data_IF_956625517903
#
_entry.id   IF_956625517903
#
_cell.length_a   1.000
_cell.length_b   1.000
_cell.length_c   1.000
_cell.angle_alpha   90.00
_cell.angle_beta   90.00
_cell.angle_gamma   90.00
#
_symmetry.space_group_name_H-M   'P 1'
#
loop_
_entity.id
_entity.type
_entity.pdbx_description
1 polymer ?
#
# COMPACT_ATOMS: atom_id res chain seq x y z
N UNK A 1 33.95 58.36 5.44
CA UNK A 1 35.15 58.43 5.64
C UNK A 1 36.00 56.92 6.29
N UNK A 2 36.95 57.06 5.05
CA UNK A 2 38.13 55.89 5.14
C UNK A 2 38.84 55.62 5.92
N UNK A 3 39.48 54.68 6.18
CA UNK A 3 41.17 54.30 6.03
C UNK A 3 41.58 53.75 8.14
N UNK A 4 41.92 52.80 7.38
CA UNK A 4 42.76 51.93 8.21
C UNK A 4 43.63 50.85 8.18
N UNK A 5 44.20 50.06 7.26
CA UNK A 5 45.64 50.21 7.23
C UNK A 5 46.14 49.00 8.55
N UNK A 6 47.07 47.84 8.56
CA UNK A 6 47.33 47.24 8.03
C UNK A 6 48.08 46.44 8.40
N UNK A 7 48.80 44.80 8.12
CA UNK A 7 49.96 44.51 8.58
C UNK A 7 49.96 42.80 7.35
N UNK A 8 50.95 43.46 6.72
CA UNK A 8 51.67 42.50 5.12
C UNK A 8 51.81 40.99 6.12
N UNK A 9 51.51 40.26 5.25
CA UNK A 9 52.39 39.12 4.86
C UNK A 9 52.93 38.75 3.04
N UNK A 10 54.15 38.62 2.86
CA UNK A 10 54.61 38.30 1.76
C UNK A 10 54.35 36.86 1.17
N UNK A 11 54.49 36.34 -0.02
CA UNK A 11 54.70 34.90 0.04
C UNK A 11 56.41 34.63 0.04
N UNK A 12 56.72 33.30 0.69
CA UNK A 12 57.58 32.26 0.27
C UNK A 12 57.48 31.48 -0.93
N UNK A 13 58.24 31.30 -1.87
CA UNK A 13 58.50 30.24 -2.80
C UNK A 13 59.28 28.91 -2.48
N UNK A 14 58.00 28.03 -3.78
CA UNK A 14 59.01 26.70 -4.24
C UNK A 14 59.40 25.92 -2.83
N UNK A 15 58.64 24.31 -3.45
CA UNK A 15 59.37 22.99 -3.50
C UNK A 15 58.57 21.76 -3.94
N UNK A 16 58.52 20.73 -4.19
CA UNK A 16 58.10 20.53 -5.26
C UNK A 16 56.51 19.37 -5.38
N UNK A 17 56.21 19.49 -6.69
CA UNK A 17 55.12 18.43 -7.12
C UNK A 17 56.08 17.01 -6.83
N UNK A 18 55.60 16.01 -6.24
CA UNK A 18 56.11 14.64 -6.56
C UNK A 18 54.61 14.05 -7.56
N UNK A 19 54.54 13.73 -9.06
CA UNK A 19 53.71 13.40 -9.93
C UNK A 19 53.36 11.94 -9.05
N UNK A 20 52.53 11.51 -8.58
CA UNK A 20 52.18 9.87 -8.18
C UNK A 20 51.63 9.52 -9.64
N UNK A 21 52.35 8.60 -10.23
CA UNK A 21 52.14 7.88 -11.36
C UNK A 21 50.90 6.91 -11.19
N UNK A 22 49.97 7.06 -11.17
CA UNK A 22 48.56 6.19 -11.85
C UNK A 22 48.88 5.40 -12.37
N UNK A 23 49.32 4.11 -11.91
CA UNK A 23 49.84 2.96 -13.07
C UNK A 23 48.43 2.45 -13.49
N UNK A 24 47.60 3.01 -14.56
CA UNK A 24 46.57 2.23 -15.07
C UNK A 24 47.14 0.71 -14.96
N UNK A 25 46.14 -0.67 -14.05
CA UNK A 25 46.29 -1.95 -14.18
C UNK A 25 45.39 -2.30 -15.41
N UNK A 26 46.10 -2.50 -16.63
CA UNK A 26 45.25 -3.55 -17.66
C UNK A 26 44.74 -4.70 -16.84
N UNK A 27 43.36 -4.80 -17.46
CA UNK A 27 42.40 -5.93 -17.12
C UNK A 27 43.14 -6.71 -18.22
N UNK A 28 43.82 -7.87 -18.19
CA UNK A 28 44.07 -8.88 -18.91
C UNK A 28 43.26 -10.47 -18.54
N UNK A 29 42.81 -10.53 -19.40
CA UNK A 29 41.51 -11.54 -19.36
C UNK A 29 42.15 -13.04 -19.10
N UNK A 30 42.43 -13.47 -18.18
CA UNK A 30 42.72 -14.57 -17.73
C UNK A 30 41.52 -15.44 -18.12
N UNK A 31 41.87 -16.21 -19.55
CA UNK A 31 41.25 -17.31 -19.77
C UNK A 31 41.25 -18.49 -18.77
N UNK A 32 39.91 -18.67 -18.19
CA UNK A 32 40.04 -20.13 -17.28
C UNK A 32 39.32 -21.56 -17.88
N UNK A 33 39.94 -22.23 -18.77
CA UNK A 33 39.42 -23.44 -19.08
C UNK A 33 38.47 -24.28 -17.45
N UNK A 34 37.30 -24.83 -17.73
CA UNK A 34 36.84 -25.31 -16.43
C UNK A 34 35.45 -25.40 -16.27
N UNK A 35 34.87 -26.64 -16.77
CA UNK A 35 33.26 -27.05 -16.52
C UNK A 35 32.26 -26.32 -16.82
N UNK A 36 31.60 -26.72 -18.07
CA UNK A 36 29.94 -26.28 -18.44
C UNK A 36 29.14 -26.22 -17.01
N UNK A 37 28.28 -25.68 -16.58
CA UNK A 37 27.64 -25.43 -15.83
C UNK A 37 26.18 -25.57 -16.66
N UNK A 38 25.82 -26.67 -16.84
CA UNK A 38 24.53 -27.46 -17.07
C UNK A 38 23.44 -26.67 -15.51
N UNK A 39 23.57 -25.86 -15.37
CA UNK A 39 22.18 -25.10 -15.06
C UNK A 39 21.20 -24.29 -15.59
N UNK A 40 19.75 -24.83 -14.93
CA UNK A 40 18.38 -24.47 -16.06
C UNK A 40 18.70 -22.91 -16.39
N UNK A 41 18.18 -22.30 -17.44
CA UNK A 41 18.23 -21.20 -17.40
C UNK A 41 17.50 -20.75 -16.45
N UNK A 42 17.21 -18.97 -16.24
CA UNK A 42 16.63 -18.77 -15.17
C UNK A 42 15.18 -18.82 -15.52
N UNK A 43 14.61 -18.97 -14.66
CA UNK A 43 13.23 -19.35 -14.73
C UNK A 43 12.15 -17.62 -14.86
N UNK A 44 11.75 -17.64 -16.26
CA UNK A 44 10.93 -16.38 -16.27
C UNK A 44 10.22 -16.33 -15.00
N UNK A 45 10.24 -14.96 -14.36
CA UNK A 45 9.17 -14.92 -13.09
C UNK A 45 8.27 -16.07 -12.70
N UNK A 46 8.23 -17.15 -12.08
CA UNK A 46 7.05 -18.10 -11.32
C UNK A 46 6.36 -16.98 -10.52
N UNK A 47 5.20 -17.33 -11.26
CA UNK A 47 3.68 -16.35 -10.33
C UNK A 47 4.07 -17.30 -8.91
N UNK A 48 3.71 -16.31 -7.63
CA UNK A 48 3.36 -16.84 -6.59
C UNK A 48 1.89 -18.00 -6.89
N UNK A 49 2.31 -18.68 -5.60
CA UNK A 49 1.44 -19.89 -6.01
C UNK A 49 -0.41 -18.86 -6.21
N UNK A 50 -0.87 -19.17 -6.87
CA UNK A 50 -2.74 -18.56 -6.56
C UNK A 50 -3.34 -18.75 -5.73
N UNK A 51 -3.33 -18.16 -4.73
CA UNK A 51 -3.98 -17.87 -3.68
C UNK A 51 -5.57 -18.15 -4.22
N UNK A 52 -6.28 -18.37 -3.24
CA UNK A 52 -8.22 -18.22 -3.19
C UNK A 52 -8.53 -16.91 -3.81
N UNK A 53 -9.73 -16.86 -4.14
CA UNK A 53 -10.49 -15.89 -4.89
C UNK A 53 -10.01 -14.94 -4.86
N UNK A 54 -9.77 -14.07 -6.03
CA UNK A 54 -8.73 -12.66 -6.21
C UNK A 54 -9.48 -11.79 -4.99
N UNK A 55 -8.56 -11.36 -4.02
CA UNK A 55 -8.62 -10.36 -3.36
C UNK A 55 -9.30 -9.21 -3.57
N UNK A 56 -10.42 -9.01 -2.31
CA UNK A 56 -11.73 -7.85 -2.74
C UNK A 56 -10.57 -6.55 -2.56
N UNK A 57 -10.50 -5.76 -3.33
CA UNK A 57 -10.44 -4.30 -3.73
C UNK A 57 -11.04 -3.78 -3.54
N UNK A 58 -10.82 -2.92 -2.85
CA UNK A 58 -12.23 -1.60 -2.24
C UNK A 58 -11.14 -0.43 -2.85
N UNK A 59 -12.35 0.61 -3.15
CA UNK A 59 -11.75 1.87 -3.68
C UNK A 59 -11.84 2.89 -2.38
N UNK A 60 -12.66 2.80 -1.66
CA UNK A 60 -12.73 3.83 -0.53
C UNK A 60 -12.42 2.88 1.13
N UNK A 61 -12.01 3.06 1.84
CA UNK A 61 -12.04 2.94 3.41
C UNK A 61 -12.59 3.74 4.55
N UNK A 62 -13.66 3.82 4.74
CA UNK A 62 -13.90 4.99 5.36
C UNK A 62 -13.83 4.78 6.96
N UNK A 63 -12.73 5.62 7.95
CA UNK A 63 -12.62 5.46 8.97
C UNK A 63 -14.03 5.82 9.96
N UNK A 64 -14.25 5.14 10.85
CA UNK A 64 -14.99 4.89 12.11
C UNK A 64 -14.48 5.28 13.43
N UNK A 65 -14.31 6.04 14.08
CA UNK A 65 -13.53 5.81 15.44
C UNK A 65 -14.51 4.75 16.69
N UNK A 66 -13.46 3.69 17.58
CA UNK A 66 -14.20 3.05 18.08
C UNK A 66 -15.09 4.02 19.42
N UNK A 67 -14.28 4.84 19.69
CA UNK A 67 -14.88 5.68 21.09
C UNK A 67 -16.40 6.68 20.57
N UNK A 68 -16.57 6.51 19.52
CA UNK A 68 -17.83 6.93 19.01
C UNK A 68 -18.68 6.33 18.06
N UNK A 69 -19.92 5.44 19.02
CA UNK A 69 -20.36 4.42 18.83
C UNK A 69 -21.79 5.12 17.65
N UNK A 70 -21.94 6.00 17.59
CA UNK A 70 -22.67 7.07 16.63
C UNK A 70 -22.06 6.98 15.15
N UNK A 71 -21.05 7.15 15.25
CA UNK A 71 -20.37 7.19 13.66
C UNK A 71 -20.35 5.83 13.35
N UNK A 72 -19.84 4.40 14.10
CA UNK A 72 -19.68 3.33 13.18
C UNK A 72 -21.03 3.14 13.17
N UNK A 73 -22.28 2.92 13.65
CA UNK A 73 -23.62 3.10 13.33
C UNK A 73 -23.52 4.07 11.85
N UNK A 74 -23.63 5.17 11.56
CA UNK A 74 -23.66 6.31 10.56
C UNK A 74 -22.62 5.25 9.54
N UNK A 75 -21.66 5.21 9.21
CA UNK A 75 -20.28 4.57 8.35
C UNK A 75 -21.40 3.24 7.62
N UNK A 76 -21.96 2.48 8.43
CA UNK A 76 -22.51 1.11 8.02
C UNK A 76 -23.89 1.78 6.69
N UNK A 77 -24.37 2.93 6.92
CA UNK A 77 -25.04 3.25 6.03
C UNK A 77 -24.76 4.23 5.36
N UNK A 78 -23.62 4.93 5.04
CA UNK A 78 -22.88 5.75 4.52
C UNK A 78 -22.86 5.00 2.59
N UNK A 79 -21.58 5.81 2.03
CA UNK A 79 -21.34 5.13 0.70
C UNK A 79 -20.42 4.20 0.21
N UNK A 80 -19.03 4.26 1.42
CA UNK A 80 -17.57 3.60 1.37
C UNK A 80 -17.87 1.97 1.34
N UNK A 81 -17.19 1.49 0.44
CA UNK A 81 -17.27 0.29 -0.38
C UNK A 81 -16.88 -0.39 1.26
N UNK A 82 -15.89 -0.15 1.84
CA UNK A 82 -15.59 -0.48 3.08
C UNK A 82 -15.27 0.08 4.77
N UNK A 83 -14.99 -0.09 5.82
CA UNK A 83 -15.06 0.37 6.80
C UNK A 83 -13.67 0.17 7.84
N UNK A 84 -13.70 1.20 8.60
CA UNK A 84 -11.92 1.01 9.39
C UNK A 84 -12.99 1.32 10.56
N UNK A 85 -13.03 0.29 11.54
CA UNK A 85 -12.94 0.40 13.14
C UNK A 85 -12.58 1.06 13.40
N UNK A 86 -12.03 1.82 14.25
CA UNK A 86 -10.62 2.29 14.76
C UNK A 86 -10.43 2.32 16.18
N UNK A 87 -9.08 1.93 16.12
CA UNK A 87 -9.05 1.31 17.87
C UNK A 87 -7.63 2.17 18.50
N UNK A 88 -6.97 2.61 17.26
CA UNK A 88 -5.46 3.22 17.42
C UNK A 88 -5.74 5.03 17.91
N UNK A 89 -5.27 5.62 16.72
CA UNK A 89 -4.51 7.41 16.76
C UNK A 89 -6.41 8.11 17.12
N UNK A 90 -7.02 7.80 16.70
CA UNK A 90 -8.69 7.94 16.60
C UNK A 90 -8.92 7.61 18.41
N UNK A 91 -8.69 6.94 19.19
CA UNK A 91 -9.02 6.98 20.46
C UNK A 91 -7.77 6.92 21.57
N UNK A 92 -8.14 8.26 22.40
CA UNK A 92 -7.31 8.52 23.55
C UNK A 92 -7.08 7.10 24.17
N UNK A 93 -5.92 7.38 24.89
CA UNK A 93 -5.45 6.01 25.94
C UNK A 93 -6.03 5.48 27.04
N UNK A 94 -6.87 6.79 27.70
CA UNK A 94 -7.81 6.46 28.54
C UNK A 94 -9.63 5.95 28.32
N UNK A 95 -9.13 5.78 27.00
CA UNK A 95 -11.07 5.13 26.36
C UNK A 95 -10.53 4.20 25.19
N UNK A 96 -9.35 3.45 25.62
CA UNK A 96 -9.51 1.98 24.75
C UNK A 96 -10.30 1.47 25.03
N UNK A 97 -10.08 0.83 26.28
CA UNK A 97 -11.40 0.32 26.61
C UNK A 97 -12.87 0.05 26.43
N UNK A 98 -13.27 1.24 26.25
CA UNK A 98 -14.70 1.55 26.15
C UNK A 98 -14.77 1.66 24.52
N UNK A 99 -13.99 2.11 23.51
CA UNK A 99 -13.57 1.89 22.44
C UNK A 99 -13.92 0.36 21.74
N UNK A 100 -13.19 -0.11 22.43
CA UNK A 100 -13.43 -1.33 22.52
C UNK A 100 -14.40 -2.33 22.56
N UNK A 101 -15.12 -1.76 23.92
CA UNK A 101 -16.89 -1.79 24.16
C UNK A 101 -17.37 -2.05 22.95
N UNK A 102 -17.50 -0.57 22.38
CA UNK A 102 -18.42 0.23 21.59
C UNK A 102 -18.11 -0.78 19.67
N UNK A 103 -16.83 -1.43 19.33
CA UNK A 103 -16.89 -1.80 18.11
C UNK A 103 -17.25 -3.85 18.11
N UNK A 104 -17.19 -4.39 19.96
CA UNK A 104 -17.59 -5.18 20.12
C UNK A 104 -19.00 -5.46 19.64
N UNK A 105 -19.74 -4.28 20.54
CA UNK A 105 -21.59 -4.18 20.43
C UNK A 105 -21.53 -4.01 19.14
N UNK A 106 -20.96 -3.43 17.81
CA UNK A 106 -21.12 -3.43 16.75
C UNK A 106 -20.72 -4.26 15.78
N UNK A 107 -20.10 -5.14 16.35
CA UNK A 107 -19.79 -6.47 15.38
C UNK A 107 -20.62 -7.26 15.59
N UNK A 108 -21.38 -7.33 16.98
CA UNK A 108 -22.38 -8.30 17.78
C UNK A 108 -23.70 -8.01 17.20
N UNK A 109 -23.74 -6.64 17.31
CA UNK A 109 -24.59 -6.10 16.26
C UNK A 109 -24.97 -6.34 14.79
N UNK A 110 -24.02 -6.96 13.90
CA UNK A 110 -24.21 -7.65 12.93
C UNK A 110 -23.60 -6.56 11.83
N UNK A 111 -22.92 -6.58 10.82
CA UNK A 111 -22.44 -5.68 9.73
C UNK A 111 -23.09 -5.59 8.74
N UNK A 112 -22.97 -4.14 7.93
CA UNK A 112 -23.79 -4.25 6.51
C UNK A 112 -22.79 -4.16 6.04
N UNK A 113 -21.74 -3.75 5.75
CA UNK A 113 -20.87 -3.93 5.02
C UNK A 113 -19.23 -4.22 5.75
N UNK A 114 -18.53 -4.76 4.70
CA UNK A 114 -17.38 -4.52 4.61
C UNK A 114 -16.44 -3.93 6.03
N UNK A 115 -15.66 -4.94 7.09
CA UNK A 115 -14.71 -3.97 7.78
C UNK A 115 -13.60 -4.23 8.38
N UNK A 116 -12.59 -3.77 8.40
CA UNK A 116 -11.70 -3.81 8.91
C UNK A 116 -10.98 -3.33 10.11
N UNK A 117 -10.48 -3.92 10.75
CA UNK A 117 -10.31 -3.77 12.73
C UNK A 117 -9.02 -2.93 12.78
N UNK A 118 -8.58 -1.34 12.26
CA UNK A 118 -7.42 -1.22 13.03
C UNK A 118 -7.49 -1.32 14.80
N UNK A 119 -5.85 -2.08 14.40
CA UNK A 119 -5.36 -2.49 15.89
C UNK A 119 -4.50 -1.33 15.90
N UNK A 120 -4.05 -1.67 17.24
CA UNK A 120 -2.62 -0.66 17.97
C UNK A 120 -1.80 -1.78 17.35
N UNK A 121 -0.67 -1.36 16.94
CA UNK A 121 0.83 -2.62 16.56
C UNK A 121 1.05 -2.97 17.96
N UNK A 122 1.52 -4.81 17.66
CA UNK A 122 2.07 -5.34 18.59
C UNK A 122 2.96 -5.50 19.35
N UNK A 123 4.13 -4.28 19.28
CA UNK A 123 4.73 -3.47 20.30
C UNK A 123 4.24 -2.40 21.45
N UNK A 124 2.79 -2.00 20.56
CA UNK A 124 2.11 -1.19 21.81
C UNK A 124 1.51 -1.71 23.09
N UNK A 125 1.77 -2.79 22.75
CA UNK A 125 0.64 -3.66 24.29
C UNK A 125 -0.57 -3.47 24.11
N UNK A 126 -1.54 -3.21 23.70
CA UNK A 126 -2.76 -2.71 23.24
C UNK A 126 -3.43 -4.00 22.38
N UNK A 127 -2.26 -4.28 21.61
CA UNK A 127 -2.96 -5.42 19.63
C UNK A 127 -3.67 -6.83 20.61
N UNK A 128 -3.13 -7.43 21.29
CA UNK A 128 -4.24 -8.74 22.35
C UNK A 128 -5.83 -8.18 22.45
N UNK A 129 -5.76 -7.36 23.77
CA UNK A 129 -7.02 -6.68 23.91
C UNK A 129 -7.91 -6.19 22.81
N UNK A 130 -7.41 -5.70 21.49
CA UNK A 130 -7.80 -4.98 20.62
C UNK A 130 -8.67 -6.23 19.67
N UNK A 131 -7.59 -7.08 19.82
CA UNK A 131 -7.74 -8.14 18.41
C UNK A 131 -8.88 -9.66 19.17
N UNK A 132 -9.04 -9.38 20.68
CA UNK A 132 -10.13 -9.91 21.26
C UNK A 132 -11.55 -9.49 20.81
N UNK A 133 -11.70 -8.42 20.50
CA UNK A 133 -12.85 -7.47 20.10
C UNK A 133 -13.47 -8.69 19.03
N UNK A 134 -13.22 -8.75 17.99
CA UNK A 134 -13.12 -9.71 16.59
C UNK A 134 -14.13 -10.54 17.08
N UNK A 135 -14.08 -11.56 18.53
CA UNK A 135 -14.68 -12.74 19.05
C UNK A 135 -16.38 -12.48 19.49
N UNK A 136 -16.43 -11.04 19.45
CA UNK A 136 -17.68 -10.68 19.72
C UNK A 136 -18.69 -10.48 18.53
N UNK A 137 -18.22 -10.79 17.20
CA UNK A 137 -18.83 -10.96 15.98
C UNK A 137 -20.04 -11.62 16.10
N UNK A 138 -20.88 -11.54 15.15
CA UNK A 138 -22.12 -12.05 14.79
C UNK A 138 -21.57 -13.09 14.00
N UNK A 139 -20.56 -12.84 12.89
CA UNK A 139 -20.30 -13.62 11.95
C UNK A 139 -18.48 -12.59 11.68
N UNK A 140 -17.63 -13.61 11.02
CA UNK A 140 -16.51 -12.73 9.80
C UNK A 140 -17.10 -13.28 8.34
N UNK A 141 -18.04 -12.96 7.75
CA UNK A 141 -17.91 -12.84 6.68
C UNK A 141 -17.83 -11.54 6.38
N UNK A 142 -18.06 -10.53 7.00
CA UNK A 142 -18.23 -9.00 6.83
C UNK A 142 -16.99 -8.39 7.51
N UNK A 143 -16.29 -8.95 7.97
CA UNK A 143 -14.86 -9.19 8.73
C UNK A 143 -13.92 -9.10 8.06
N UNK A 144 -13.25 -8.21 7.14
CA UNK A 144 -11.79 -8.49 6.08
C UNK A 144 -10.88 -8.65 6.95
N UNK A 145 -10.65 -8.48 8.11
CA UNK A 145 -9.18 -8.92 8.74
C UNK A 145 -8.90 -7.32 9.66
N UNK A 146 -7.68 -7.07 9.66
CA UNK A 146 -7.15 -6.09 10.42
C UNK A 146 -6.60 -4.87 9.23
N UNK A 147 -6.42 -3.67 9.91
CA UNK A 147 -4.92 -2.69 9.78
C UNK A 147 -3.77 -2.77 10.82
N UNK A 148 -2.62 -3.04 10.05
CA UNK A 148 -1.64 -3.17 11.26
C UNK A 148 -1.07 -1.70 11.05
N UNK A 149 -0.92 -0.38 11.86
CA UNK A 149 -0.53 0.75 11.85
C UNK A 149 0.98 0.79 12.57
N UNK A 150 1.81 1.15 11.81
CA UNK A 150 3.24 1.56 11.93
C UNK A 150 3.68 0.37 11.66
N UNK A 151 3.58 -0.34 10.86
CA UNK A 151 4.10 -1.46 9.82
C UNK A 151 5.60 -1.54 9.83
N UNK A 152 6.55 -1.76 10.53
CA UNK A 152 7.54 -0.92 10.04
C UNK A 152 8.51 -2.31 9.69
N UNK A 153 8.37 -3.38 10.53
CA UNK A 153 8.91 -4.92 10.43
C UNK A 153 8.14 -6.31 10.28
N UNK A 154 8.57 -6.76 9.10
CA UNK A 154 7.63 -8.01 8.83
C UNK A 154 7.32 -9.28 9.77
N UNK A 155 8.14 -8.89 11.13
CA UNK A 155 7.80 -9.59 12.75
C UNK A 155 6.30 -9.32 13.14
N UNK A 156 6.22 -8.01 12.76
CA UNK A 156 4.99 -7.35 13.53
C UNK A 156 3.88 -7.98 12.70
N UNK A 157 3.98 -7.97 11.39
CA UNK A 157 2.93 -8.93 10.98
C UNK A 157 2.98 -10.53 11.16
N UNK A 158 3.79 -11.51 10.99
CA UNK A 158 4.03 -12.24 11.43
C UNK A 158 3.24 -12.85 12.65
N UNK A 159 3.75 -11.82 13.93
CA UNK A 159 2.55 -11.81 15.27
C UNK A 159 1.30 -11.45 14.60
N UNK A 160 0.68 -10.66 14.22
CA UNK A 160 -0.70 -10.11 13.65
C UNK A 160 -1.22 -11.14 13.49
N UNK A 161 -0.24 -12.48 12.02
CA UNK A 161 -0.61 -13.66 11.42
C UNK A 161 -0.94 -14.67 12.24
N UNK A 162 -0.38 -14.60 13.46
CA UNK A 162 -0.54 -15.83 14.32
C UNK A 162 -1.96 -15.58 15.42
N UNK A 163 -1.96 -14.14 15.48
CA UNK A 163 -3.30 -13.99 16.24
C UNK A 163 -4.37 -14.55 15.69
N UNK A 164 -4.35 -13.59 14.61
CA UNK A 164 -5.56 -14.51 13.25
C UNK A 164 -6.11 -15.71 13.57
N UNK A 165 -4.76 -16.32 12.97
CA UNK A 165 -4.37 -18.18 13.15
C UNK A 165 -5.54 -18.39 14.25
N UNK A 166 -4.73 -18.03 15.64
CA UNK A 166 -5.58 -18.72 16.92
C UNK A 166 -6.87 -17.52 17.21
N UNK A 167 -7.50 -17.02 16.24
CA UNK A 167 -8.68 -16.18 16.17
C UNK A 167 -9.95 -17.61 15.56
N UNK A 168 -9.32 -17.29 14.48
CA UNK A 168 -10.05 -18.34 13.19
C UNK A 168 -10.09 -19.49 14.07
N UNK A 169 -8.93 -20.23 14.43
CA UNK A 169 -9.28 -21.44 15.27
C UNK A 169 -10.40 -21.72 16.30
N UNK A 170 -10.50 -20.69 17.27
CA UNK A 170 -11.34 -20.86 18.34
C UNK A 170 -12.65 -20.26 18.37
N UNK A 171 -12.89 -19.30 17.14
CA UNK A 171 -14.12 -18.89 16.38
C UNK A 171 -14.88 -20.01 14.85
N UNK A 172 -13.67 -21.23 15.12
CA UNK A 172 -13.90 -22.29 14.13
C UNK A 172 -14.37 -21.41 12.40
N UNK A 173 -13.49 -20.51 12.67
CA UNK A 173 -13.75 -19.74 10.91
C UNK A 173 -12.34 -20.84 9.74
N UNK A 174 -12.37 -20.36 9.15
CA UNK A 174 -11.79 -21.23 7.66
C UNK A 174 -10.22 -20.74 7.69
N UNK A 175 -9.21 -21.47 7.88
CA UNK A 175 -7.79 -20.95 8.17
C UNK A 175 -7.84 -19.69 7.16
N UNK A 176 -6.67 -18.69 7.00
CA UNK A 176 -6.84 -17.41 5.86
C UNK A 176 -8.16 -16.61 5.54
N UNK A 177 -9.44 -16.82 6.72
CA UNK A 177 -10.27 -15.98 6.26
C UNK A 177 -9.79 -14.64 6.69
N UNK A 178 -9.45 -14.17 7.48
CA UNK A 178 -9.40 -13.09 7.65
C UNK A 178 -7.54 -12.22 6.99
N UNK A 179 -7.45 -11.00 6.42
CA UNK A 179 -6.56 -10.39 6.18
C UNK A 179 -6.10 -9.47 6.95
N UNK A 180 -4.61 -9.26 6.27
CA UNK A 180 -3.55 -7.63 7.05
C UNK A 180 -3.58 -7.09 6.20
N UNK A 181 -3.98 -5.87 6.61
CA UNK A 181 -3.48 -4.43 5.66
C UNK A 181 -2.51 -3.39 6.21
N UNK A 182 -1.34 -3.85 6.12
CA UNK A 182 -0.01 -3.24 6.63
C UNK A 182 -0.55 -1.50 6.13
N UNK A 183 -0.61 -0.51 6.95
CA UNK A 183 -0.35 1.18 6.75
C UNK A 183 1.11 1.16 6.83
N UNK A 184 1.68 1.27 5.98
CA UNK A 184 3.16 2.48 5.47
C UNK A 184 3.06 3.53 6.26
N UNK A 185 3.21 4.03 7.53
CA UNK A 185 3.68 5.41 8.20
C UNK A 185 4.60 5.89 8.47
N UNK A 186 6.15 5.28 8.22
CA UNK A 186 7.03 5.65 9.14
C UNK A 186 7.90 5.37 7.34
N UNK A 187 9.08 6.13 7.59
CA UNK A 187 10.17 5.64 6.74
C UNK A 187 10.90 4.29 6.54
N UNK A 188 10.98 3.58 7.95
CA UNK A 188 11.67 2.70 8.15
C UNK A 188 10.51 1.53 7.58
N UNK A 189 9.43 1.80 7.45
CA UNK A 189 8.35 0.71 6.83
C UNK A 189 8.13 1.18 5.31
N UNK A 190 8.52 2.28 4.81
CA UNK A 190 8.82 2.60 3.30
C UNK A 190 10.13 1.75 2.89
N UNK A 191 11.05 1.93 3.78
CA UNK A 191 12.28 1.05 3.19
C UNK A 191 11.81 -0.41 3.48
N UNK A 192 11.45 -1.07 4.09
CA UNK A 192 10.97 -2.51 4.61
C UNK A 192 9.97 -2.96 3.98
N UNK A 193 9.11 -2.01 3.36
CA UNK A 193 7.67 -2.34 2.36
C UNK A 193 7.37 -3.87 1.77
N UNK A 194 8.41 -4.39 1.02
CA UNK A 194 8.91 -5.76 0.62
C UNK A 194 8.52 -6.55 1.45
N UNK A 195 9.64 -6.71 2.32
CA UNK A 195 9.99 -7.76 3.40
C UNK A 195 7.88 -7.86 3.92
N UNK A 196 7.62 -6.94 4.25
CA UNK A 196 6.47 -6.77 4.90
C UNK A 196 5.50 -6.99 4.46
N UNK A 197 5.42 -6.71 3.30
CA UNK A 197 4.36 -7.37 2.04
C UNK A 197 4.38 -9.09 1.98
N UNK A 198 5.50 -9.65 2.02
CA UNK A 198 5.79 -11.12 1.70
C UNK A 198 5.87 -11.65 3.23
N UNK A 199 5.75 -11.04 4.26
CA UNK A 199 5.76 -12.11 5.53
C UNK A 199 4.85 -12.72 5.58
N UNK A 200 3.67 -12.81 5.40
CA UNK A 200 2.09 -13.57 5.83
C UNK A 200 1.57 -13.54 4.42
N UNK A 201 0.82 -14.34 3.73
CA UNK A 201 0.06 -15.09 2.82
C UNK A 201 -1.03 -14.69 3.35
N UNK A 202 -1.20 -14.05 4.57
CA UNK A 202 -2.38 -12.94 4.92
C UNK A 202 -2.65 -11.42 5.00
N UNK A 203 -1.11 -11.22 4.11
CA UNK A 203 -1.32 -9.51 3.43
C UNK A 203 -2.22 -9.43 2.11
N UNK A 204 -3.22 -8.96 2.35
CA UNK A 204 -4.28 -8.44 1.68
C UNK A 204 -4.16 -7.55 0.10
N UNK A 205 -3.23 -6.56 0.75
CA UNK A 205 -2.55 -5.55 0.08
C UNK A 205 -1.78 -4.67 1.09
N UNK A 206 -1.50 -3.35 0.29
CA UNK A 206 -0.50 -2.21 1.19
C UNK A 206 -1.37 -1.20 0.99
N UNK A 207 -1.38 -0.49 2.29
CA UNK A 207 -1.41 0.91 2.44
C UNK A 207 -0.28 2.12 2.67
N UNK A 208 -0.31 3.30 2.35
CA UNK A 208 0.86 4.53 3.29
C UNK A 208 -0.10 6.06 3.51
N UNK A 209 0.35 6.04 4.62
CA UNK A 209 -0.33 7.28 5.52
C UNK A 209 -0.20 8.54 4.41
N UNK A 210 -0.77 8.91 3.77
CA UNK A 210 -0.39 10.08 3.01
C UNK A 210 -1.02 11.59 3.65
N UNK A 211 -1.37 11.47 4.36
CA UNK A 211 -2.00 12.55 5.16
C UNK A 211 -0.91 13.88 5.32
N UNK A 212 -1.54 14.80 5.01
CA UNK A 212 -1.31 16.36 5.00
C UNK A 212 -0.09 17.00 6.24
N UNK A 213 -0.47 16.23 7.25
CA UNK A 213 0.06 16.51 8.60
C UNK A 213 0.15 15.13 8.98
N UNK A 214 0.26 13.65 8.44
CA UNK A 214 0.53 12.83 9.21
C UNK A 214 1.30 11.54 9.46
N UNK A 215 1.42 11.11 10.24
CA UNK A 215 2.66 9.81 10.61
C UNK A 215 3.77 9.92 9.45
N UNK A 216 3.71 9.85 8.33
CA UNK A 216 4.25 9.54 7.80
C UNK A 216 5.35 10.72 6.76
N UNK A 217 4.19 11.73 7.05
CA UNK A 217 5.18 13.26 6.49
C UNK A 217 6.02 13.70 7.53
N UNK A 218 5.44 13.37 8.75
CA UNK A 218 6.47 13.94 10.00
C UNK A 218 7.76 13.21 10.46
N UNK A 219 7.40 12.27 9.98
CA UNK A 219 8.56 10.82 9.67
C UNK A 219 9.52 11.29 9.13
N UNK A 220 8.78 11.28 7.84
CA UNK A 220 9.78 12.34 6.45
C UNK A 220 10.57 13.16 6.91
N UNK A 221 10.04 14.30 7.64
CA UNK A 221 10.47 15.85 7.81
C UNK A 221 9.76 16.64 6.92
N UNK A 222 9.25 16.04 5.69
CA UNK A 222 8.71 16.85 4.30
C UNK A 222 7.48 18.01 4.92
N UNK A 223 7.29 18.43 3.56
CA UNK A 223 5.90 19.21 3.45
C UNK A 223 4.97 18.70 2.93
N UNK A 224 3.50 18.51 2.85
CA UNK A 224 2.99 18.48 1.80
C UNK A 224 2.37 19.89 1.17
N UNK A 225 2.25 19.11 -0.03
CA UNK A 225 1.59 20.46 -1.13
C UNK A 225 1.17 19.63 -2.32
N UNK A 226 0.19 20.60 -2.59
CA UNK A 226 -0.60 20.05 -3.95
C UNK A 226 0.14 19.62 -4.73
N UNK A 227 1.14 19.93 -5.14
CA UNK A 227 1.91 18.81 -6.36
C UNK A 227 2.58 17.75 -5.70
N UNK A 228 2.01 17.51 -4.65
CA UNK A 228 2.86 16.01 -3.53
C UNK A 228 3.90 15.46 -3.94
N UNK A 229 5.22 16.24 -4.27
CA UNK A 229 6.51 15.65 -4.78
C UNK A 229 7.16 15.73 -3.46
N UNK A 230 7.21 15.52 -2.50
CA UNK A 230 7.27 14.78 -1.13
C UNK A 230 6.94 13.10 -1.00
N UNK A 231 5.44 13.30 -1.77
CA UNK A 231 5.30 11.46 -1.49
C UNK A 231 5.52 11.15 -2.99
N UNK A 232 6.08 11.79 -3.85
CA UNK A 232 6.27 10.99 -4.83
C UNK A 232 7.14 9.77 -5.10
N UNK A 233 7.89 10.00 -4.32
CA UNK A 233 9.17 8.46 -4.16
C UNK A 233 8.20 7.95 -3.08
N UNK A 234 7.37 8.38 -2.06
CA UNK A 234 7.10 7.03 -1.44
C UNK A 234 6.00 6.07 -2.35
N UNK A 235 5.13 6.77 -2.50
CA UNK A 235 3.40 6.29 -3.59
C UNK A 235 4.29 5.39 -4.77
N UNK A 236 5.39 5.63 -5.09
CA UNK A 236 6.50 5.07 -6.12
C UNK A 236 6.73 4.39 -5.46
N UNK A 237 7.70 4.17 -4.60
CA UNK A 237 8.32 2.76 -3.83
C UNK A 237 7.09 1.94 -3.57
N UNK A 238 6.18 2.60 -2.98
CA UNK A 238 4.75 1.73 -2.30
C UNK A 238 4.69 0.55 -3.40
N UNK A 239 3.87 1.46 -4.45
CA UNK A 239 3.51 0.22 -5.77
C UNK A 239 4.61 -0.39 -6.18
N UNK A 240 5.51 -0.03 -6.43
CA UNK A 240 7.04 -1.13 -6.99
C UNK A 240 7.42 -1.94 -5.68
N UNK A 241 7.42 -1.97 -4.79
CA UNK A 241 7.58 -3.14 -3.51
C UNK A 241 6.21 -3.87 -3.66
N UNK A 242 4.94 -3.45 -3.46
CA UNK A 242 3.80 -4.52 -3.34
C UNK A 242 3.50 -5.26 -4.14
N UNK A 243 3.52 -4.59 -5.88
CA UNK A 243 3.99 -5.01 -7.31
C UNK A 243 4.51 -6.66 -7.01
N UNK A 244 6.13 -6.28 -6.89
CA UNK A 244 7.04 -7.56 -6.89
C UNK A 244 6.11 -8.63 -5.87
N UNK A 245 5.84 -8.11 -4.46
CA UNK A 245 4.98 -8.68 -3.89
C UNK A 245 4.06 -9.95 -4.16
N UNK A 246 3.59 -9.19 -5.27
CA UNK A 246 2.26 -9.92 -5.49
C UNK A 246 1.22 -9.22 -5.35
N UNK A 247 1.08 -8.15 -4.85
CA UNK A 247 -0.73 -7.53 -4.17
C UNK A 247 -0.90 -6.45 -5.37
N UNK A 248 -2.21 -6.78 -5.73
CA UNK A 248 -2.98 -5.94 -6.27
C UNK A 248 -3.75 -4.52 -5.83
N UNK A 249 -3.87 -4.96 -4.48
CA UNK A 249 -4.83 -3.62 -3.91
C UNK A 249 -3.80 -3.28 -2.60
N UNK A 250 -3.85 -1.72 -3.52
CA UNK A 250 -2.73 -0.51 -2.72
C UNK A 250 -3.32 0.58 -2.82
N UNK A 251 -3.37 1.36 -1.53
CA UNK A 251 -4.45 2.09 -0.83
C UNK A 251 -3.71 3.42 -0.18
N UNK A 252 -4.16 4.58 -0.75
CA UNK A 252 -3.55 5.89 -0.48
C UNK A 252 -4.18 6.32 0.77
N UNK A 253 -3.49 7.57 1.57
CA UNK A 253 -4.02 7.93 2.82
C UNK A 253 -4.79 8.76 2.83
N UNK A 254 -5.20 8.99 3.98
CA UNK A 254 -6.23 10.09 4.59
C UNK A 254 -5.79 11.81 3.68
N UNK A 255 -6.84 12.06 3.27
CA UNK A 255 -6.92 13.56 2.88
C UNK A 255 -7.50 14.65 4.29
N UNK A 256 -6.85 15.42 4.62
CA UNK A 256 -7.52 16.40 5.70
C UNK A 256 -8.47 17.92 5.51
N UNK A 257 -7.85 18.14 4.23
CA UNK A 257 -8.49 19.40 3.84
C UNK A 257 -10.26 19.13 3.27
N UNK A 258 -10.90 18.80 4.34
CA UNK A 258 -12.17 18.36 3.79
C UNK A 258 -12.86 19.39 2.71
N UNK A 259 -12.53 20.86 3.10
CA UNK A 259 -12.97 21.81 1.93
C UNK A 259 -12.61 21.95 0.45
N UNK A 260 -12.07 20.88 0.35
CA UNK A 260 -11.27 21.26 -0.90
C UNK A 260 -11.20 19.24 -1.97
N UNK A 261 -12.55 19.69 -2.45
CA UNK A 261 -12.53 18.76 -2.99
C UNK A 261 -11.65 18.52 -4.24
N UNK A 262 -11.52 19.74 -5.11
CA UNK A 262 -10.43 20.09 -6.50
C UNK A 262 -9.28 18.72 -6.02
N UNK A 263 -8.65 19.43 -4.83
CA UNK A 263 -7.24 18.99 -4.09
C UNK A 263 -7.57 17.62 -3.93
N UNK A 264 -8.62 17.45 -3.11
CA UNK A 264 -8.78 15.69 -3.21
C UNK A 264 -8.70 14.77 -4.68
N UNK A 265 -9.64 15.88 -5.27
CA UNK A 265 -9.46 14.57 -6.91
C UNK A 265 -8.35 14.84 -7.31
N UNK A 266 -7.18 15.80 -7.40
CA UNK A 266 -6.14 16.21 -8.25
C UNK A 266 -5.26 14.87 -7.46
N UNK A 267 -5.12 14.54 -5.77
CA UNK A 267 -4.58 13.77 -5.44
C UNK A 267 -4.64 12.55 -5.43
N UNK A 268 -6.15 12.01 -5.11
CA UNK A 268 -6.59 11.31 -5.95
C UNK A 268 -6.26 10.48 -7.35
N UNK A 269 -6.11 11.32 -8.42
CA UNK A 269 -5.72 11.29 -9.77
C UNK A 269 -4.40 11.27 -9.31
N UNK A 270 -3.17 11.44 -8.78
CA UNK A 270 -2.10 11.26 -9.07
C UNK A 270 -1.33 9.83 -8.10
N UNK A 271 -2.42 9.40 -7.17
CA UNK A 271 -1.93 8.79 -6.52
C UNK A 271 -2.84 7.07 -7.40
N UNK A 272 -3.91 7.54 -8.79
CA UNK A 272 -4.25 6.36 -9.58
C UNK A 272 -3.25 6.29 -10.72
N UNK A 273 -2.27 7.44 -11.00
CA UNK A 273 -1.77 7.08 -11.65
C UNK A 273 0.12 6.25 -11.46
N UNK A 274 -0.20 6.70 -10.43
CA UNK A 274 1.52 5.84 -9.65
C UNK A 274 0.87 4.06 -9.28
N UNK A 275 -0.49 3.48 -9.44
CA UNK A 275 -0.96 2.40 -9.41
C UNK A 275 -1.59 1.86 -8.15
N UNK A 276 -2.05 3.21 -7.24
CA UNK A 276 -2.89 3.17 -6.45
C UNK A 276 -4.63 2.57 -6.94
N UNK A 277 -5.03 2.05 -5.98
CA UNK A 277 -6.76 1.63 -6.48
C UNK A 277 -7.31 1.64 -5.49
N UNK A 278 -7.47 2.69 -4.21
CA UNK A 278 -8.26 3.20 -3.78
C UNK A 278 -7.68 3.86 -2.46
N UNK A 279 -8.54 4.50 -1.69
CA UNK A 279 -8.02 5.57 -0.64
C UNK A 279 -8.62 5.82 0.88
N UNK A 280 -7.79 5.99 1.78
CA UNK A 280 -8.75 6.21 2.67
C UNK A 280 -9.72 7.55 3.17
N UNK A 281 -10.97 7.51 3.27
CA UNK A 281 -11.30 8.59 4.02
C UNK A 281 -11.75 8.76 5.31
N UNK A 282 -11.75 10.19 5.66
CA UNK A 282 -11.90 10.75 6.90
C UNK A 282 -13.69 11.39 7.28
N UNK A 283 -14.47 11.43 6.09
CA UNK A 283 -15.51 12.41 6.14
C UNK A 283 -16.53 11.68 4.81
N UNK A 284 -18.03 11.56 4.71
CA UNK A 284 -18.85 11.05 3.95
C UNK A 284 -18.15 12.01 2.79
N UNK A 285 -18.16 12.33 2.74
CA UNK A 285 -18.18 14.24 1.44
C UNK A 285 -17.00 13.47 0.38
N UNK A 286 -16.16 12.79 1.09
CA UNK A 286 -15.00 12.34 0.26
C UNK A 286 -15.26 11.48 -0.78
N UNK A 287 -15.77 10.68 -0.27
CA UNK A 287 -16.46 9.41 -0.91
C UNK A 287 -16.54 9.31 -2.61
N UNK A 288 -18.00 10.31 -2.39
CA UNK A 288 -18.05 10.41 -4.04
C UNK A 288 -17.11 10.56 -5.11
N UNK A 289 -16.36 11.56 -4.91
CA UNK A 289 -14.86 11.96 -5.55
C UNK A 289 -13.88 10.79 -5.29
N UNK A 290 -13.75 9.98 -4.36
CA UNK A 290 -12.82 8.99 -4.73
C UNK A 290 -13.28 7.55 -5.06
N UNK A 291 -15.05 7.55 -5.42
CA UNK A 291 -15.37 6.85 -6.37
C UNK A 291 -15.05 7.32 -7.48
N UNK A 292 -15.45 8.18 -8.20
CA UNK A 292 -15.58 8.44 -9.51
C UNK A 292 -13.99 8.17 -10.02
N UNK A 293 -12.68 8.95 -8.99
CA UNK A 293 -11.42 8.78 -9.80
C UNK A 293 -11.04 7.52 -9.47
N UNK A 294 -11.21 5.71 -8.96
CA UNK A 294 -10.58 5.38 -8.76
C UNK A 294 -11.35 3.96 -9.34
N UNK A 295 -12.73 4.44 -10.07
CA UNK A 295 -13.35 3.78 -10.77
C UNK A 295 -13.14 4.10 -12.43
N UNK A 296 -12.68 1.98 -12.88
CA UNK A 296 -12.22 2.68 -14.05
C UNK A 296 -13.40 3.37 -15.27
N UNK A 297 -12.75 3.96 -16.33
CA UNK A 297 -14.10 4.56 -17.20
C UNK A 297 -15.07 3.82 -18.25
N UNK A 298 -16.15 4.08 -19.26
CA UNK A 298 -16.99 3.01 -19.40
C UNK A 298 -15.60 3.03 -20.99
N UNK A 299 -15.09 4.18 -21.48
CA UNK A 299 -14.09 3.59 -22.27
C UNK A 299 -12.78 3.17 -21.93
N UNK A 300 -12.20 2.96 -21.12
CA UNK A 300 -10.83 2.16 -20.40
C UNK A 300 -11.40 0.84 -20.36
N UNK A 301 -12.48 0.42 -19.55
CA UNK A 301 -13.23 -1.32 -19.78
C UNK A 301 -13.76 -1.48 -21.01
N UNK A 302 -13.91 -0.77 -21.88
CA UNK A 302 -14.12 -1.52 -23.52
C UNK A 302 -12.41 -1.54 -23.94
N UNK A 303 -11.84 -0.87 -23.75
CA UNK A 303 -10.32 -0.80 -24.43
C UNK A 303 -9.64 -2.29 -23.77
N UNK A 304 -9.90 -2.87 -22.26
CA UNK A 304 -9.61 -3.77 -21.68
C UNK A 304 -9.85 -4.78 -22.25
N UNK A 305 -11.36 -4.65 -22.44
CA UNK A 305 -12.09 -5.89 -23.07
C UNK A 305 -11.93 -6.13 -24.30
N UNK A 306 -11.45 -5.11 -25.31
CA UNK A 306 -11.35 -5.63 -26.88
C UNK A 306 -9.94 -5.54 -27.09
N UNK A 307 -8.92 -5.56 -26.07
CA UNK A 307 -7.45 -5.75 -25.96
C UNK A 307 -7.08 -6.83 -26.06
N UNK A 308 -8.21 -7.57 -24.65
CA UNK A 308 -8.17 -9.41 -24.25
C UNK A 308 -8.89 -10.03 -25.21
N UNK A 309 -9.49 -9.55 -26.10
CA UNK A 309 -10.03 -10.12 -27.28
C UNK A 309 -9.62 -10.46 -28.11
N UNK A 310 -8.56 -9.02 -28.73
CA UNK A 310 -7.56 -9.76 -30.16
C UNK A 310 -6.38 -10.33 -29.48
N UNK A 311 -5.86 -9.90 -27.97
CA UNK A 311 -4.74 -11.44 -27.69
C UNK A 311 -5.34 -12.56 -27.58
N UNK A 312 -6.59 -12.77 -27.46
CA UNK A 312 -6.97 -13.89 -27.46
C UNK A 312 -6.92 -14.70 -28.58
N UNK A 313 -7.08 -14.34 -29.92
CA UNK A 313 -7.07 -14.45 -30.90
C UNK A 313 -5.73 -14.57 -31.72
N UNK A 314 -5.30 -13.74 -31.24
CA UNK A 314 -4.04 -13.72 -31.80
C UNK A 314 -2.88 -15.16 -31.22
N UNK A 315 -3.66 -15.32 -29.84
CA UNK A 315 -2.76 -16.35 -29.18
C UNK A 315 -3.50 -17.85 -29.82
N UNK A 316 -4.67 -17.93 -30.29
CA UNK A 316 -4.99 -19.05 -31.09
C UNK A 316 -4.23 -19.25 -32.66
N UNK A 317 -4.07 -18.37 -33.17
CA UNK A 317 -2.69 -18.53 -33.88
C UNK A 317 -1.60 -18.68 -33.92
N UNK A 318 -1.24 -19.03 -32.47
CA UNK A 318 -0.10 -18.97 -32.09
C UNK A 318 1.03 -17.69 -31.84
N UNK A 319 0.91 -16.41 -31.97
CA UNK A 319 1.23 -14.86 -32.31
C UNK A 319 1.28 -14.62 -31.17
N UNK A 320 2.25 -14.47 -30.55
CA UNK A 320 2.97 -14.01 -29.09
C UNK A 320 2.46 -11.89 -28.61
N UNK A 321 2.37 -11.67 -29.94
CA UNK A 321 2.26 -9.64 -29.66
C UNK A 321 1.20 -10.39 -30.76
N UNK A 322 0.05 -8.71 -30.75
CA UNK A 322 -0.81 -8.80 -31.66
C UNK A 322 -0.73 -6.69 -31.94
N UNK A 323 -1.69 -6.63 -32.94
CA UNK A 323 -1.69 -5.30 -33.01
C UNK A 323 -3.03 -4.65 -32.69
N UNK A 324 -3.57 -3.54 -31.37
CA UNK A 324 -4.83 -3.28 -31.50
C UNK A 324 -4.91 -1.76 -31.61
N UNK A 325 -5.81 -1.15 -32.05
CA UNK A 325 -5.47 0.15 -31.67
C UNK A 325 -4.29 0.75 -32.25
N UNK A 326 -3.67 0.60 -32.98
CA UNK A 326 -2.38 1.31 -33.69
C UNK A 326 -1.60 0.71 -33.06
N UNK A 327 -1.75 0.21 -31.07
CA UNK A 327 -0.40 -0.22 -30.67
C UNK A 327 0.00 -1.71 -30.76
N UNK A 328 1.22 -2.13 -30.53
CA UNK A 328 1.71 -3.52 -30.43
C UNK A 328 0.72 -3.94 -28.93
N UNK A 329 0.43 -5.24 -28.62
CA UNK A 329 -0.19 -5.88 -27.79
C UNK A 329 0.49 -7.37 -26.97
N UNK A 330 0.18 -7.59 -25.99
CA UNK A 330 1.42 -8.60 -25.57
C UNK A 330 0.90 -8.95 -24.31
N UNK A 331 1.84 -9.90 -23.70
CA UNK A 331 1.42 -10.35 -22.13
C UNK A 331 1.22 -9.47 -21.23
N UNK A 332 2.11 -8.35 -21.69
CA UNK A 332 2.37 -7.35 -19.87
C UNK A 332 1.09 -6.45 -20.09
N UNK A 333 0.88 -6.02 -21.34
CA UNK A 333 -0.98 -5.24 -21.43
C UNK A 333 -1.57 -6.25 -21.41
N UNK A 334 -1.96 -7.03 -21.21
CA UNK A 334 -3.02 -8.47 -21.03
C UNK A 334 -3.53 -8.05 -19.72
N UNK A 335 -2.17 -8.29 -18.63
CA UNK A 335 -1.98 -8.00 -16.73
C UNK A 335 -3.16 -6.70 -16.61
N UNK A 336 -2.12 -5.52 -17.09
CA UNK A 336 -2.76 -4.05 -17.26
C UNK A 336 -4.73 -4.23 -17.09
N UNK A 337 -5.40 -4.76 -18.05
CA UNK A 337 -6.56 -5.05 -18.40
C UNK A 337 -7.47 -6.20 -17.76
N UNK A 338 -6.53 -6.87 -17.23
CA UNK A 338 -6.93 -7.85 -16.38
C UNK A 338 -7.32 -7.14 -14.99
N UNK A 339 -6.41 -6.54 -14.52
CA UNK A 339 -6.79 -5.47 -13.28
C UNK A 339 -7.69 -4.52 -13.83
N UNK A 340 -7.37 -3.48 -14.71
CA UNK A 340 -8.88 -3.24 -14.92
C UNK A 340 -9.78 -3.44 -15.17
N UNK A 341 -10.03 -4.44 -15.26
CA UNK A 341 -11.72 -5.24 -15.49
C UNK A 341 -11.81 -5.50 -14.02
N UNK A 342 -11.07 -6.39 -13.36
CA UNK A 342 -10.89 -6.79 -11.90
C UNK A 342 -11.23 -5.35 -11.14
N UNK A 343 -11.11 -4.26 -11.14
CA UNK A 343 -12.18 -3.24 -10.88
C UNK A 343 -13.40 -2.93 -10.68
N UNK A 344 -13.53 -2.72 -12.15
CA UNK A 344 -14.64 -3.17 -12.70
C UNK A 344 -15.57 -3.92 -12.40
N UNK A 345 -15.10 -5.07 -12.00
CA UNK A 345 -16.40 -6.38 -11.25
C UNK A 345 -16.54 -5.86 -9.81
N UNK A 346 -15.87 -5.46 -9.32
CA UNK A 346 -16.17 -4.52 -7.40
C UNK A 346 -17.08 -4.40 -7.34
N UNK A 347 -17.67 -3.95 -8.82
CA UNK A 347 -19.44 -3.40 -8.23
C UNK A 347 -20.61 -4.26 -7.81
#
# INVERSE_FOLDING_TARGET
>A
MACAWSRTWRPSSTRPRTRAKVRARSWRSARRSGAAADGPPPTRHQKAPAMGSPPRMFRTLMFAPGSRPELLAKAQAGDADALIFDLEDSVPAQAKDEARRHVAQALAAGLRKPVYLRVNNPRAGDFHGDLAVLDHAAGLDRVMGVILPKADDADDVRVVAAGLDALEARTGATPGTLGILPLIETCLGLRNTFDIARASPRVAGMALASAEEGDFMVDLGGHWTPHSRALAYPRGKLVVDARAAGLDWIVDGVFMNLRDADALRAECALARELGFVGKMAIHPAQVATMHEVFTPGAEEVAHAEGLMAAYREGAEHGIGAVKYRGMMVDLANVRMAERTLALARGR
#
